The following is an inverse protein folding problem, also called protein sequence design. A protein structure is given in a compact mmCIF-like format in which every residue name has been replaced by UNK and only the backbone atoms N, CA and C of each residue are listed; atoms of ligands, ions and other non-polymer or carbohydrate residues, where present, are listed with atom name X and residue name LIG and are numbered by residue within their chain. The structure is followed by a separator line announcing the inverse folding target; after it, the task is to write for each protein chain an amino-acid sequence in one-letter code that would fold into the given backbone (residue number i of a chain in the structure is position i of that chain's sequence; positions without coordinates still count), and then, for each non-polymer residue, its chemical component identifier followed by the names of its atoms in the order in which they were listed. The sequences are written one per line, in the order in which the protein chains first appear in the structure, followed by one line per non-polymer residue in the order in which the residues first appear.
data_IF_765409332882
#
_entry.id   IF_765409332882
#
_cell.length_a   1.000
_cell.length_b   1.000
_cell.length_c   1.000
_cell.angle_alpha   90.00
_cell.angle_beta   90.00
_cell.angle_gamma   90.00
#
_symmetry.space_group_name_H-M   'P 1'
#
loop_
_entity.id
_entity.type
_entity.pdbx_description
1 polymer ?
#
# COMPACT_ATOMS: atom_id res chain seq x y z
N UNK A 1 7.95 -36.37 16.53
CA UNK A 1 7.58 -36.83 15.13
C UNK A 1 8.38 -35.48 14.52
N UNK A 2 10.12 -36.64 13.78
CA UNK A 2 10.90 -35.72 13.11
C UNK A 2 10.26 -35.40 11.76
N UNK A 3 9.35 -36.22 11.25
CA UNK A 3 8.51 -35.77 9.95
C UNK A 3 7.97 -34.18 9.83
N UNK A 4 7.07 -34.20 11.17
CA UNK A 4 6.44 -33.19 11.22
C UNK A 4 7.46 -31.25 11.32
N UNK A 5 8.16 -31.67 11.91
CA UNK A 5 9.36 -30.62 12.06
C UNK A 5 9.75 -30.27 10.51
N UNK A 6 10.41 -31.38 9.75
CA UNK A 6 10.33 -31.28 8.39
C UNK A 6 9.40 -30.95 7.25
N UNK A 7 8.14 -31.10 7.60
CA UNK A 7 7.28 -30.67 6.83
C UNK A 7 7.32 -28.97 7.37
N UNK A 8 7.04 -28.64 8.74
CA UNK A 8 7.13 -27.17 8.80
C UNK A 8 8.36 -26.41 8.05
N UNK A 9 9.75 -27.29 7.80
CA UNK A 9 10.56 -26.47 7.65
C UNK A 9 10.75 -26.49 6.12
N UNK A 10 9.98 -27.63 5.53
CA UNK A 10 9.42 -27.00 3.93
C UNK A 10 8.74 -25.71 3.64
N UNK A 11 7.69 -25.69 3.89
CA UNK A 11 6.67 -25.42 4.13
C UNK A 11 6.99 -23.44 4.88
N UNK A 12 8.39 -23.46 6.05
CA UNK A 12 8.57 -22.00 5.75
C UNK A 12 9.43 -21.72 4.76
N UNK A 13 9.77 -22.74 4.26
CA UNK A 13 10.74 -22.27 3.00
C UNK A 13 10.76 -21.81 2.19
N UNK A 14 9.39 -22.32 1.91
CA UNK A 14 8.54 -22.35 0.50
C UNK A 14 7.88 -20.71 1.10
N UNK A 15 7.92 -20.31 1.82
CA UNK A 15 7.01 -18.86 2.38
C UNK A 15 8.27 -18.11 2.11
N UNK A 16 9.18 -18.43 2.58
CA UNK A 16 10.66 -17.26 2.52
C UNK A 16 11.36 -17.37 0.84
N UNK A 17 10.91 -18.65 0.02
CA UNK A 17 10.71 -17.90 -1.51
C UNK A 17 9.65 -17.08 -2.09
N UNK A 18 8.49 -17.21 -1.37
CA UNK A 18 7.80 -16.47 -1.81
C UNK A 18 7.84 -14.92 -1.51
N UNK A 19 8.04 -14.78 -0.18
CA UNK A 19 8.19 -13.18 0.36
C UNK A 19 9.54 -12.69 -0.31
N UNK A 20 10.54 -13.91 -0.67
CA UNK A 20 11.71 -13.35 -1.48
C UNK A 20 11.55 -12.58 -2.70
N UNK A 21 10.20 -13.35 -3.86
CA UNK A 21 9.85 -12.91 -4.63
C UNK A 21 8.68 -11.55 -4.97
N UNK A 22 8.58 -11.15 -3.93
CA UNK A 22 7.31 -10.15 -3.20
C UNK A 22 8.78 -8.76 -3.62
N UNK A 23 10.12 -9.23 -3.20
CA UNK A 23 11.12 -8.04 -3.33
C UNK A 23 11.06 -7.87 -4.85
N UNK A 24 11.30 -9.14 -5.55
CA UNK A 24 11.52 -8.68 -6.98
C UNK A 24 10.30 -7.33 -7.92
N UNK A 25 9.11 -7.65 -7.18
CA UNK A 25 7.98 -6.29 -7.80
C UNK A 25 8.91 -5.17 -8.04
N UNK A 26 9.88 -4.39 -6.62
CA UNK A 26 10.44 -3.43 -6.95
C UNK A 26 11.49 -3.04 -8.51
N UNK A 27 11.93 -4.10 -9.29
CA UNK A 27 12.48 -4.30 -10.32
C UNK A 27 12.20 -5.10 -11.39
N UNK A 28 11.42 -6.00 -11.46
CA UNK A 28 10.62 -6.63 -12.60
C UNK A 28 9.45 -5.84 -12.75
N UNK A 29 8.89 -4.85 -13.65
CA UNK A 29 7.95 -4.17 -14.44
C UNK A 29 6.90 -5.56 -14.10
N UNK A 30 5.30 -4.78 -13.60
CA UNK A 30 4.23 -5.70 -14.21
C UNK A 30 3.64 -5.86 -15.53
N UNK A 31 4.38 -5.47 -16.22
CA UNK A 31 3.81 -5.52 -17.87
C UNK A 31 4.85 -6.88 -18.43
N UNK A 32 5.62 -7.24 -17.65
CA UNK A 32 6.65 -8.40 -18.13
C UNK A 32 6.02 -9.35 -17.41
N UNK A 33 5.83 -9.43 -15.99
CA UNK A 33 5.50 -10.31 -15.27
C UNK A 33 3.99 -9.70 -14.10
N UNK A 34 2.99 -10.01 -14.24
CA UNK A 34 2.06 -10.03 -13.41
C UNK A 34 1.86 -10.38 -11.83
N UNK A 35 2.03 -11.73 -12.09
CA UNK A 35 2.23 -11.98 -10.97
C UNK A 35 2.99 -12.37 -9.54
N UNK A 36 3.89 -11.41 -10.31
CA UNK A 36 4.55 -10.47 -8.92
C UNK A 36 3.53 -9.42 -8.15
N UNK A 37 2.97 -8.93 -9.08
CA UNK A 37 1.75 -7.83 -8.62
C UNK A 37 1.00 -8.36 -7.55
N UNK A 38 0.34 -10.00 -8.25
CA UNK A 38 -0.59 -10.46 -7.38
C UNK A 38 -0.19 -10.90 -6.17
N UNK A 39 1.68 -11.40 -6.36
CA UNK A 39 1.88 -12.22 -5.01
C UNK A 39 2.13 -10.90 -3.85
N UNK A 40 2.65 -9.80 -4.46
CA UNK A 40 2.57 -8.52 -3.33
C UNK A 40 1.65 -8.55 -2.57
N UNK A 41 0.43 -8.41 -2.79
CA UNK A 41 -1.20 -8.81 -2.37
C UNK A 41 -0.97 -9.44 -1.27
N UNK A 42 -0.65 -10.86 -1.37
CA UNK A 42 -0.49 -11.84 -0.63
C UNK A 42 0.52 -11.54 0.42
N UNK A 43 1.01 -10.86 0.33
CA UNK A 43 2.38 -9.77 1.42
C UNK A 43 2.33 -10.27 3.05
N UNK A 44 1.09 -9.68 3.53
CA UNK A 44 0.96 -9.77 5.03
C UNK A 44 0.44 -10.64 5.76
N UNK A 45 -0.26 -11.62 4.67
CA UNK A 45 -0.52 -13.71 4.96
C UNK A 45 0.96 -13.93 5.21
N UNK A 46 1.38 -13.82 3.79
CA UNK A 46 3.42 -14.35 3.74
C UNK A 46 3.62 -14.33 5.16
N UNK A 47 3.71 -12.86 5.27
CA UNK A 47 4.87 -12.56 6.38
C UNK A 47 4.31 -12.82 7.65
N UNK A 48 2.46 -12.70 8.07
CA UNK A 48 2.39 -13.59 9.83
C UNK A 48 2.32 -15.01 9.53
N UNK A 49 2.30 -15.53 8.64
CA UNK A 49 2.94 -17.01 8.61
C UNK A 49 4.18 -17.05 8.91
N UNK A 50 5.26 -16.65 8.13
CA UNK A 50 6.74 -16.23 8.25
C UNK A 50 6.76 -16.07 10.09
N UNK A 51 6.36 -15.52 10.50
CA UNK A 51 6.65 -14.60 11.45
C UNK A 51 6.40 -15.71 12.66
N UNK A 52 5.09 -16.26 12.45
CA UNK A 52 4.44 -17.86 13.23
C UNK A 52 5.42 -18.64 13.56
N UNK A 53 5.95 -19.08 11.97
CA UNK A 53 6.98 -20.23 12.28
C UNK A 53 7.90 -19.88 12.42
N UNK A 54 8.79 -18.41 12.27
CA UNK A 54 9.87 -18.40 12.92
C UNK A 54 9.91 -18.60 14.70
N UNK A 55 8.53 -17.70 15.36
CA UNK A 55 8.17 -18.14 16.28
C UNK A 55 8.41 -19.46 16.92
N UNK A 56 7.39 -20.01 16.37
CA UNK A 56 7.77 -21.86 16.67
C UNK A 56 8.66 -22.35 16.61
N UNK A 57 9.88 -21.88 15.49
CA UNK A 57 11.44 -22.37 15.78
C UNK A 57 11.89 -21.55 16.79
N UNK A 58 12.10 -20.69 17.69
CA UNK A 58 12.40 -20.26 18.97
C UNK A 58 11.80 -20.85 20.02
N UNK A 59 10.49 -21.13 19.96
CA UNK A 59 10.34 -21.85 21.15
C UNK A 59 10.93 -23.32 21.38
N UNK A 60 11.14 -24.01 19.63
CA UNK A 60 11.42 -25.32 19.72
C UNK A 60 13.57 -25.05 19.88
N UNK A 61 13.91 -24.22 20.43
CA UNK A 61 15.27 -24.25 20.47
C UNK A 61 16.07 -24.42 19.55
N UNK A 62 15.45 -24.48 18.51
CA UNK A 62 16.57 -24.98 17.21
C UNK A 62 17.69 -23.65 16.52
N UNK A 63 18.45 -23.93 16.18
CA UNK A 63 19.72 -22.55 16.01
C UNK A 63 18.97 -21.95 14.30
N UNK A 64 18.12 -22.62 13.42
CA UNK A 64 17.78 -22.02 12.55
C UNK A 64 17.10 -21.14 12.42
N UNK A 65 16.02 -21.00 13.85
CA UNK A 65 15.21 -19.81 14.23
C UNK A 65 15.82 -18.34 13.75
N UNK A 66 17.57 -17.91 14.59
CA UNK A 66 17.94 -17.16 14.06
C UNK A 66 18.43 -16.92 12.87
N UNK A 67 18.19 -18.15 11.88
CA UNK A 67 18.89 -17.70 10.37
C UNK A 67 17.50 -17.09 9.59
N UNK A 68 16.44 -18.01 10.48
CA UNK A 68 15.21 -17.33 9.63
C UNK A 68 14.90 -15.97 10.70
N UNK A 69 15.01 -15.15 11.46
CA UNK A 69 14.83 -13.93 12.23
C UNK A 69 15.48 -13.05 11.58
N UNK A 70 17.17 -13.43 11.26
CA UNK A 70 17.71 -12.28 10.57
C UNK A 70 17.44 -12.03 9.06
N UNK A 71 17.08 -13.07 7.92
CA UNK A 71 16.69 -13.28 6.76
C UNK A 71 15.48 -11.86 6.93
N UNK A 72 14.46 -12.12 8.07
CA UNK A 72 13.00 -11.56 8.26
C UNK A 72 13.09 -10.23 7.93
N UNK A 73 14.44 -9.43 8.26
CA UNK A 73 14.91 -7.78 8.75
C UNK A 73 15.12 -7.67 7.22
N UNK A 74 14.98 -8.27 6.07
CA UNK A 74 15.35 -7.99 5.07
C UNK A 74 14.11 -7.11 4.54
N UNK A 75 12.18 -7.83 5.17
CA UNK A 75 11.62 -7.56 4.99
C UNK A 75 10.66 -5.90 5.75
N UNK A 76 11.43 -5.58 6.50
CA UNK A 76 11.13 -4.79 7.17
C UNK A 76 10.77 -3.14 6.54
N UNK A 77 11.36 -3.10 5.10
CA UNK A 77 10.96 -2.27 4.14
C UNK A 77 9.20 -2.58 3.65
N UNK A 78 9.02 -3.56 3.00
CA UNK A 78 7.65 -3.73 2.54
C UNK A 78 6.81 -3.63 3.74
N UNK A 79 6.94 -3.77 5.07
CA UNK A 79 6.26 -4.11 6.21
C UNK A 79 6.08 -2.57 6.14
N UNK A 80 6.81 -1.53 6.54
CA UNK A 80 6.57 -0.40 6.80
C UNK A 80 5.60 0.22 5.64
N UNK A 81 5.83 -0.18 4.63
CA UNK A 81 5.09 0.62 3.35
C UNK A 81 3.31 -0.10 3.61
N UNK A 82 3.41 -1.32 3.72
CA UNK A 82 2.18 -1.94 4.11
C UNK A 82 1.43 -1.66 4.85
N UNK A 83 2.23 -1.13 6.46
CA UNK A 83 1.48 -0.89 7.77
C UNK A 83 0.67 0.83 7.04
N UNK A 84 1.49 1.62 5.61
CA UNK A 84 1.00 2.89 5.74
C UNK A 84 1.79 3.98 6.31
N UNK A 85 2.78 3.34 7.42
CA UNK A 85 3.47 4.39 8.14
C UNK A 85 4.18 5.76 7.13
N UNK A 86 2.85 6.88 8.14
CA UNK A 86 3.56 7.98 7.41
C UNK A 86 3.70 8.71 8.73
N UNK A 87 4.83 9.38 9.32
CA UNK A 87 4.87 9.87 9.76
C UNK A 87 4.41 10.77 10.24
N UNK A 88 4.08 11.37 11.47
CA UNK A 88 2.57 12.45 12.16
C UNK A 88 3.75 13.32 11.57
N UNK A 89 2.70 14.34 10.68
CA UNK A 89 2.67 15.42 10.56
C UNK A 89 2.90 16.58 11.33
N UNK A 90 4.20 16.84 12.29
CA UNK A 90 4.04 17.94 12.96
C UNK A 90 4.18 19.46 12.79
N UNK A 91 4.13 19.59 11.40
CA UNK A 91 3.75 20.54 10.97
C UNK A 91 2.49 21.11 10.48
N UNK A 92 1.69 21.84 10.68
CA UNK A 92 0.67 22.39 9.81
C UNK A 92 1.34 23.13 8.58
N UNK A 93 0.73 22.23 7.39
CA UNK A 93 1.47 22.33 6.00
C UNK A 93 0.81 23.77 5.14
N UNK A 94 1.99 24.40 5.22
CA UNK A 94 1.32 26.06 4.53
C UNK A 94 0.82 25.62 3.29
N UNK A 95 0.71 24.89 2.40
CA UNK A 95 -0.22 24.98 1.16
C UNK A 95 -0.77 23.03 1.47
N UNK A 96 -2.32 23.19 1.10
CA UNK A 96 -2.84 22.00 1.17
C UNK A 96 -3.62 21.89 -0.14
N UNK A 97 -2.69 20.88 -0.91
CA UNK A 97 -2.89 20.33 -2.60
C UNK A 97 -3.98 19.36 -2.43
N UNK A 98 -5.48 19.01 -3.01
CA UNK A 98 -5.99 17.68 -3.21
C UNK A 98 -6.44 17.60 -4.50
N UNK A 99 -6.09 16.58 -5.22
CA UNK A 99 -6.13 15.72 -6.62
C UNK A 99 -7.47 14.79 -6.27
N UNK A 100 -8.15 15.01 -7.39
CA UNK A 100 -9.57 14.54 -7.53
C UNK A 100 -9.83 13.94 -8.70
N UNK A 101 -10.32 12.65 -8.67
CA UNK A 101 -10.64 12.35 -10.18
C UNK A 101 -12.38 12.08 -9.92
N UNK A 102 -12.76 12.82 -10.79
CA UNK A 102 -14.15 13.21 -10.91
C UNK A 102 -15.13 11.85 -11.35
N UNK A 103 -14.42 11.19 -12.61
CA UNK A 103 -15.12 10.42 -13.34
C UNK A 103 -15.91 9.23 -12.96
N UNK A 104 -15.13 8.90 -11.91
CA UNK A 104 -16.24 7.60 -10.81
C UNK A 104 -17.15 7.89 -10.17
N UNK A 105 -18.07 9.23 -10.07
CA UNK A 105 -19.18 10.04 -9.27
C UNK A 105 -19.97 10.68 -10.26
N UNK A 106 -20.17 10.19 -11.76
CA UNK A 106 -20.46 11.78 -12.89
C UNK A 106 -21.99 11.55 -12.26
N UNK A 107 -22.50 10.95 -11.29
CA UNK A 107 -24.04 11.13 -10.61
C UNK A 107 -24.16 12.02 -9.53
N UNK A 108 -23.08 11.99 -8.81
CA UNK A 108 -23.06 12.37 -7.31
C UNK A 108 -22.67 13.50 -6.85
N UNK A 109 -22.86 14.32 -7.62
CA UNK A 109 -21.68 15.59 -8.09
C UNK A 109 -21.63 16.78 -6.96
N UNK A 110 -22.95 16.82 -6.19
CA UNK A 110 -23.43 17.79 -4.81
C UNK A 110 -22.88 16.89 -3.52
N UNK A 111 -22.40 15.31 -3.40
CA UNK A 111 -21.47 14.57 -2.29
C UNK A 111 -19.90 15.03 -2.60
N UNK A 112 -19.47 14.95 -4.26
CA UNK A 112 -18.44 15.00 -4.15
C UNK A 112 -17.86 16.96 -3.78
N UNK A 113 -18.96 17.91 -4.06
CA UNK A 113 -18.74 18.71 -3.58
C UNK A 113 -18.64 19.38 -2.07
N UNK A 114 -19.27 18.45 -1.29
CA UNK A 114 -19.48 18.27 -0.09
C UNK A 114 -17.92 18.11 0.62
N UNK A 115 -17.63 16.85 0.03
CA UNK A 115 -16.64 16.29 0.24
C UNK A 115 -15.44 17.11 0.26
N UNK A 116 -15.06 17.53 -0.95
CA UNK A 116 -14.22 18.28 -1.60
C UNK A 116 -14.00 19.42 -0.82
N UNK A 117 -15.18 20.73 -0.39
CA UNK A 117 -15.15 21.56 0.53
C UNK A 117 -14.82 20.99 2.03
N UNK A 118 -15.03 19.56 2.62
CA UNK A 118 -14.84 19.86 3.91
C UNK A 118 -13.29 18.95 3.96
N UNK A 119 -12.46 19.15 2.63
CA UNK A 119 -11.09 18.89 2.81
C UNK A 119 -10.50 20.23 3.20
N UNK A 120 -10.98 21.57 3.06
CA UNK A 120 -10.41 22.78 3.35
C UNK A 120 -9.25 22.78 2.66
N UNK A 121 -8.75 22.69 1.68
CA UNK A 121 -7.87 23.14 0.79
C UNK A 121 -7.63 24.20 0.05
N UNK A 122 -6.65 24.38 0.03
CA UNK A 122 -6.31 25.86 -1.01
C UNK A 122 -5.92 25.44 -2.11
N UNK A 123 -5.42 24.32 -2.88
CA UNK A 123 -5.69 23.98 -4.26
C UNK A 123 -6.07 22.83 -4.27
N UNK A 124 -7.35 22.59 -5.33
CA UNK A 124 -7.91 20.97 -5.83
C UNK A 124 -7.61 21.36 -7.38
N UNK A 125 -6.89 20.09 -7.88
CA UNK A 125 -7.38 19.37 -9.21
C UNK A 125 -8.03 18.34 -9.15
N UNK A 126 -8.67 18.25 -10.82
CA UNK A 126 -10.25 17.99 -11.01
C UNK A 126 -9.80 17.18 -13.07
N UNK A 127 -9.81 15.80 -12.49
CA UNK A 127 -9.59 15.25 -13.80
C UNK A 127 -10.14 15.62 -14.71
N UNK A 128 -11.73 15.80 -14.06
CA UNK A 128 -12.82 15.80 -15.18
C UNK A 128 -13.83 17.25 -15.03
N UNK A 129 -14.25 18.19 -15.08
CA UNK A 129 -14.84 19.33 -14.76
C UNK A 129 -16.40 18.25 -14.90
N UNK A 130 -17.58 18.15 -13.51
CA UNK A 130 -18.90 17.55 -14.06
C UNK A 130 -19.39 18.66 -14.93
N UNK A 131 -19.76 18.25 -16.08
CA UNK A 131 -20.98 18.83 -17.36
C UNK A 131 -22.08 19.78 -16.98
N UNK A 132 -22.25 19.39 -15.83
CA UNK A 132 -23.24 20.17 -15.06
C UNK A 132 -21.79 20.78 -14.00
N UNK A 133 -21.94 22.32 -14.18
CA UNK A 133 -20.71 22.82 -13.23
C UNK A 133 -21.26 23.01 -12.13
N UNK A 134 -20.64 22.32 -10.90
CA UNK A 134 -20.99 22.52 -9.38
C UNK A 134 -20.71 24.07 -9.52
N UNK A 135 -21.70 24.60 -8.36
CA UNK A 135 -21.95 25.76 -8.17
C UNK A 135 -20.34 26.20 -7.58
N UNK A 136 -19.62 26.53 -8.27
CA UNK A 136 -18.19 26.56 -8.44
C UNK A 136 -18.26 28.18 -7.76
N UNK A 137 -19.34 28.92 -7.81
CA UNK A 137 -19.08 29.75 -7.52
C UNK A 137 -18.71 30.56 -6.07
N UNK A 138 -18.46 29.10 -4.97
CA UNK A 138 -18.38 29.05 -3.95
C UNK A 138 -16.52 28.78 -3.82
N UNK A 139 -16.36 27.71 -4.59
CA UNK A 139 -15.02 27.34 -4.72
C UNK A 139 -13.88 28.25 -6.09
N UNK A 140 -14.41 29.28 -6.01
CA UNK A 140 -13.87 30.20 -6.88
C UNK A 140 -12.28 30.61 -6.39
N UNK A 141 -12.04 31.01 -4.99
CA UNK A 141 -10.77 30.76 -4.72
C UNK A 141 -9.80 29.56 -4.97
N UNK A 142 -10.11 28.72 -5.05
CA UNK A 142 -9.31 27.86 -5.31
C UNK A 142 -8.77 27.40 -7.44
N UNK A 143 -8.02 27.43 -7.39
CA UNK A 143 -7.31 27.36 -8.95
C UNK A 143 -7.65 26.12 -9.29
N UNK A 144 -8.76 25.72 -9.94
CA UNK A 144 -8.71 24.81 -10.97
C UNK A 144 -8.41 24.45 -11.90
N UNK A 145 -7.24 23.65 -11.99
CA UNK A 145 -6.74 23.29 -12.97
C UNK A 145 -6.99 21.75 -13.96
N UNK A 146 -7.27 21.68 -14.83
CA UNK A 146 -7.45 20.61 -15.60
C UNK A 146 -6.18 20.00 -15.84
N UNK A 147 -6.03 19.13 -15.27
CA UNK A 147 -4.73 18.25 -15.62
C UNK A 147 -5.25 17.14 -16.96
N UNK A 148 -4.83 17.66 -18.38
CA UNK A 148 -4.88 17.18 -18.95
C UNK A 148 -3.70 16.72 -19.44
N UNK A 149 -3.36 15.25 -18.69
CA UNK A 149 -2.59 14.48 -19.26
C UNK A 149 -3.18 13.06 -19.80
N UNK A 150 -2.52 12.95 -20.69
CA UNK A 150 -2.67 11.68 -21.75
C UNK A 150 -2.86 10.81 -20.79
#
# INVERSE_FOLDING_TARGET
MKIFRLILFILHLGILFLLLGTLLNAYIPPKVFPWFNLLSLGFPVLMIAYIILTIFWIFSWKKRAFVFMFIGLAFINPVKRWVNYSSPKNQDSDIKVVSFNTRANSGRVEEIGTYLKSQNADVIFCRKIPEHPMSLKDIKKQILLEVLLF
#
